data_IF_895593024746
#
_entry.id   IF_895593024746
#
_cell.length_a   1.000
_cell.length_b   1.000
_cell.length_c   1.000
_cell.angle_alpha   90.00
_cell.angle_beta   90.00
_cell.angle_gamma   90.00
#
_symmetry.space_group_name_H-M   'P 1'
#
loop_
_entity.id
_entity.type
_entity.pdbx_description
1 polymer ?
#
# COMPACT_ATOMS: atom_id res chain seq x y z
N UNK A 1 7.88 -13.68 5.30
CA UNK A 1 8.67 -12.29 4.66
C UNK A 1 7.85 -11.72 3.78
N UNK A 2 7.15 -11.10 3.88
CA UNK A 2 6.06 -9.77 2.85
C UNK A 2 7.40 -8.97 1.92
N UNK A 3 6.88 -9.33 0.42
CA UNK A 3 7.89 -8.18 -0.16
C UNK A 3 6.27 -7.12 -1.14
N UNK A 4 7.06 -6.05 -1.56
CA UNK A 4 6.28 -5.01 -2.42
C UNK A 4 6.80 -4.62 -3.26
N UNK A 5 6.12 -4.66 -4.11
CA UNK A 5 6.36 -4.25 -5.80
C UNK A 5 5.28 -3.39 -6.03
N UNK A 6 5.49 -2.37 -7.06
CA UNK A 6 4.76 -1.37 -7.36
C UNK A 6 5.34 -1.73 -9.29
N UNK A 7 3.85 -1.59 -9.45
CA UNK A 7 3.77 -1.42 -10.93
C UNK A 7 3.94 -0.12 -11.58
N UNK A 8 4.10 -0.30 -13.06
CA UNK A 8 4.59 1.28 -13.70
C UNK A 8 3.39 2.46 -13.45
N UNK A 9 2.22 2.20 -12.73
CA UNK A 9 1.49 3.69 -12.19
C UNK A 9 1.53 3.38 -10.76
N UNK A 10 2.55 2.82 -10.26
CA UNK A 10 2.67 2.93 -8.67
C UNK A 10 1.59 2.03 -7.81
N UNK A 11 0.85 1.24 -8.64
CA UNK A 11 -0.01 0.04 -7.81
C UNK A 11 1.11 -0.94 -6.83
N UNK A 12 0.69 -0.85 -5.70
CA UNK A 12 1.19 -1.65 -5.05
C UNK A 12 0.90 -3.50 -5.16
N UNK A 13 1.55 -4.52 -5.29
CA UNK A 13 1.60 -5.91 -5.22
C UNK A 13 2.35 -6.28 -4.19
N UNK A 14 1.74 -6.32 -2.99
CA UNK A 14 2.34 -7.25 -1.69
C UNK A 14 2.30 -8.92 -2.12
N UNK A 15 3.30 -9.67 -1.81
CA UNK A 15 3.05 -10.85 -1.76
C UNK A 15 3.92 -11.88 -0.49
N UNK A 16 3.51 -12.49 0.01
CA UNK A 16 3.94 -13.19 1.12
C UNK A 16 3.89 -14.75 1.09
N UNK A 17 4.37 -15.38 2.34
CA UNK A 17 4.46 -16.76 1.96
C UNK A 17 3.42 -17.31 2.79
N UNK A 18 2.46 -16.39 3.34
CA UNK A 18 0.88 -17.11 3.70
C UNK A 18 -0.08 -16.16 3.73
N UNK A 19 -1.23 -16.70 4.05
CA UNK A 19 -2.41 -15.49 3.78
C UNK A 19 -2.38 -14.40 4.82
N UNK A 20 -2.01 -14.44 5.53
CA UNK A 20 -2.21 -13.75 7.25
C UNK A 20 -1.21 -13.06 7.07
N UNK A 21 -0.03 -12.96 6.73
CA UNK A 21 0.86 -12.00 6.00
C UNK A 21 0.37 -11.89 4.93
N UNK A 22 0.23 -11.83 3.92
CA UNK A 22 -0.43 -11.34 2.93
C UNK A 22 -1.20 -10.40 2.62
N UNK A 23 -2.67 -10.85 3.80
CA UNK A 23 -3.84 -9.33 4.55
C UNK A 23 -3.20 -8.57 5.24
N UNK A 24 -2.02 -8.45 6.30
CA UNK A 24 -1.41 -7.86 7.11
C UNK A 24 -0.90 -6.76 5.68
N UNK A 25 -0.19 -7.15 5.06
CA UNK A 25 0.81 -6.32 4.33
C UNK A 25 0.04 -5.27 3.14
N UNK A 26 -1.49 -5.70 2.90
CA UNK A 26 -2.11 -5.07 2.03
C UNK A 26 -3.35 -4.24 2.81
N UNK A 27 -3.46 -4.22 4.18
CA UNK A 27 -4.32 -3.71 5.04
C UNK A 27 -2.72 -2.15 5.55
N UNK A 28 -1.75 -2.70 5.83
CA UNK A 28 -0.84 -2.03 5.79
C UNK A 28 -0.57 -1.04 4.74
N UNK A 29 -0.49 -1.40 3.32
CA UNK A 29 -0.38 -0.49 2.32
C UNK A 29 -1.22 0.79 2.27
N UNK A 30 -2.38 -0.06 2.00
CA UNK A 30 -3.66 0.42 1.85
C UNK A 30 -3.97 1.56 2.98
N UNK A 31 -3.35 2.03 3.97
CA UNK A 31 -3.31 2.89 5.59
C UNK A 31 -1.89 3.82 4.91
N UNK A 32 -1.30 3.34 4.22
CA UNK A 32 0.43 4.30 3.64
C UNK A 32 -0.21 5.56 2.51
N UNK A 33 -1.28 4.56 1.68
CA UNK A 33 -1.51 5.39 0.35
C UNK A 33 -2.57 6.06 0.94
N UNK A 34 -3.53 5.96 1.68
CA UNK A 34 -4.42 6.57 2.04
C UNK A 34 -4.03 7.59 2.87
N UNK A 35 -2.82 8.06 3.62
CA UNK A 35 -2.15 9.36 4.37
C UNK A 35 -1.54 10.00 3.55
N UNK A 36 -1.20 9.58 2.06
CA UNK A 36 -0.80 10.50 0.85
C UNK A 36 -2.16 11.08 0.13
N UNK A 37 -2.85 9.99 0.37
CA UNK A 37 -4.27 10.57 -0.80
C UNK A 37 -4.77 12.35 0.25
N UNK A 38 -4.79 12.01 1.74
CA UNK A 38 -5.11 13.14 2.42
C UNK A 38 -4.46 14.41 2.68
N UNK A 39 -3.09 14.30 2.46
CA UNK A 39 -1.98 14.58 2.10
C UNK A 39 -1.73 15.46 1.14
N UNK A 40 -2.23 14.91 -0.32
CA UNK A 40 -2.20 15.46 -1.46
C UNK A 40 -3.53 16.51 -1.78
N UNK A 41 -4.68 15.92 -0.83
CA UNK A 41 -5.68 16.55 -1.08
C UNK A 41 -6.03 18.13 -0.03
N UNK A 42 -5.31 18.04 0.98
CA UNK A 42 -4.71 19.41 1.98
C UNK A 42 -4.02 20.18 0.90
N UNK A 43 -2.87 20.14 0.36
CA UNK A 43 -2.11 20.77 -0.43
C UNK A 43 -2.93 21.34 -1.84
N UNK A 44 -3.84 21.29 -2.11
CA UNK A 44 -4.49 21.39 -3.27
C UNK A 44 -5.74 22.40 -2.75
N UNK A 45 -5.96 22.98 -1.74
CA UNK A 45 -6.68 23.89 -1.37
C UNK A 45 -6.25 25.49 -1.42
#
# INVERSE_FOLDING_TARGET
>A
MSRLYRDAWGTPHPRAGDPYELAFAQGRVTALDRARLLFLARDHH
#
